data_IF_468575962708
#
_entry.id   IF_468575962708
#
_cell.length_a   1.000
_cell.length_b   1.000
_cell.length_c   1.000
_cell.angle_alpha   90.00
_cell.angle_beta   90.00
_cell.angle_gamma   90.00
#
_symmetry.space_group_name_H-M   'P 1'
#
loop_
_entity.id
_entity.type
_entity.pdbx_description
1 polymer ?
#
# COMPACT_ATOMS: atom_id res chain seq x y z
N UNK A 1 -6.47 2.13 -24.00
CA UNK A 1 -5.95 3.01 -24.93
C UNK A 1 -4.49 2.34 -25.52
N UNK A 2 -3.78 1.99 -26.02
CA UNK A 2 -2.64 1.40 -26.55
C UNK A 2 -1.53 2.75 -26.24
N UNK A 3 -1.09 2.45 -25.04
CA UNK A 3 -0.10 3.39 -24.63
C UNK A 3 1.23 3.10 -25.58
N UNK A 4 1.48 1.44 -25.83
CA UNK A 4 2.49 1.47 -27.13
C UNK A 4 3.06 2.54 -28.25
N UNK A 5 1.90 2.78 -28.57
CA UNK A 5 1.14 3.01 -30.10
C UNK A 5 1.11 4.79 -30.02
N UNK A 6 0.69 4.57 -28.72
CA UNK A 6 1.25 6.41 -28.28
C UNK A 6 2.13 6.71 -28.35
N UNK A 7 3.09 6.09 -27.44
CA UNK A 7 4.82 6.40 -27.06
C UNK A 7 5.51 6.58 -28.75
N UNK A 8 5.20 5.49 -29.90
CA UNK A 8 5.62 5.46 -30.78
C UNK A 8 5.48 6.61 -31.60
N UNK A 9 4.22 7.54 -31.90
CA UNK A 9 3.57 8.12 -32.44
C UNK A 9 4.81 9.53 -31.99
N UNK A 10 5.26 9.64 -30.70
CA UNK A 10 6.12 11.08 -30.38
C UNK A 10 7.63 10.64 -30.51
N UNK A 11 7.90 9.42 -30.90
CA UNK A 11 9.18 8.80 -30.47
C UNK A 11 9.89 8.88 -32.02
N UNK A 12 11.46 8.93 -32.22
CA UNK A 12 11.79 8.85 -33.59
C UNK A 12 11.73 7.55 -34.29
N UNK A 13 11.77 8.26 -35.48
CA UNK A 13 11.74 7.39 -36.14
C UNK A 13 12.40 6.07 -35.83
N UNK A 14 11.80 4.34 -36.18
CA UNK A 14 13.02 3.50 -35.72
C UNK A 14 12.85 3.44 -34.26
N UNK A 15 12.84 4.39 -33.24
CA UNK A 15 12.45 4.36 -31.58
C UNK A 15 11.05 4.12 -31.39
N UNK A 16 10.74 3.96 -30.16
CA UNK A 16 9.85 4.45 -29.00
C UNK A 16 9.65 2.49 -28.34
N UNK A 17 9.90 2.67 -26.92
CA UNK A 17 9.35 1.68 -26.29
C UNK A 17 8.23 1.22 -26.04
N UNK A 18 8.27 -0.68 -26.26
CA UNK A 18 7.05 -1.42 -25.76
C UNK A 18 6.74 -1.25 -24.48
N UNK A 19 5.62 -0.39 -24.18
CA UNK A 19 5.10 0.03 -22.85
C UNK A 19 4.23 -1.41 -22.52
N UNK A 20 4.44 -1.68 -21.18
CA UNK A 20 3.10 -2.56 -20.52
C UNK A 20 3.32 -2.27 -19.43
N UNK A 21 2.22 -2.38 -18.29
CA UNK A 21 1.58 -2.05 -17.73
C UNK A 21 1.35 -3.07 -16.37
N UNK A 22 1.28 -3.05 -15.10
CA UNK A 22 1.42 -4.13 -14.25
C UNK A 22 0.17 -2.99 -13.66
N UNK A 23 -0.76 -3.42 -13.66
CA UNK A 23 -2.35 -2.51 -13.18
C UNK A 23 -2.17 -3.08 -11.37
N UNK A 24 -1.38 -3.04 -10.61
CA UNK A 24 -2.12 -3.18 -9.13
C UNK A 24 -2.98 -2.13 -8.47
N UNK A 25 -4.17 -1.62 -9.14
CA UNK A 25 -4.93 -1.70 -8.76
C UNK A 25 -6.48 -2.61 -8.62
N UNK A 26 -5.89 -3.30 -9.22
CA UNK A 26 -6.54 -4.88 -8.98
C UNK A 26 -6.48 -5.53 -8.36
N UNK A 27 -5.52 -4.84 -7.13
CA UNK A 27 -5.69 -5.89 -5.93
C UNK A 27 -6.64 -5.63 -4.76
N UNK A 28 -7.16 -6.43 -4.19
CA UNK A 28 -8.30 -6.03 -3.01
C UNK A 28 -8.50 -5.05 -2.07
N UNK A 29 -7.47 -4.12 -2.08
CA UNK A 29 -7.73 -2.56 -1.31
C UNK A 29 -7.97 -1.58 -2.85
N UNK A 30 -6.99 -1.79 -3.73
CA UNK A 30 -7.04 -1.19 -4.78
C UNK A 30 -5.86 -0.38 -5.22
N UNK A 31 -4.76 -1.38 -4.57
CA UNK A 31 -3.30 -0.93 -4.82
C UNK A 31 -2.32 -2.05 -4.48
N UNK A 32 -1.27 -1.46 -5.11
CA UNK A 32 0.22 -2.60 -4.30
C UNK A 32 0.40 -2.53 -2.93
N UNK A 33 -0.33 -1.60 -2.15
CA UNK A 33 -0.03 -1.49 -0.65
C UNK A 33 -0.70 -3.10 0.08
N UNK A 34 -1.50 -3.53 -0.75
CA UNK A 34 -1.91 -4.56 -0.33
C UNK A 34 -1.01 -6.27 -0.31
N UNK A 35 0.34 -5.79 -0.84
CA UNK A 35 1.26 -7.02 -0.50
C UNK A 35 2.11 -6.50 0.55
N UNK A 36 2.65 -5.38 0.75
CA UNK A 36 2.88 -4.99 1.93
C UNK A 36 1.73 -4.84 3.01
N UNK A 37 0.76 -4.74 3.07
CA UNK A 37 0.08 -5.35 4.11
C UNK A 37 -0.15 -7.20 4.28
N UNK A 38 -0.06 -7.85 3.69
CA UNK A 38 0.17 -9.62 3.51
C UNK A 38 0.59 -9.99 4.06
N UNK A 39 1.81 -9.04 3.94
CA UNK A 39 3.47 -10.10 4.69
C UNK A 39 2.94 -9.62 6.42
N UNK A 40 2.91 -7.72 6.85
CA UNK A 40 2.84 -7.54 7.47
C UNK A 40 1.91 -8.17 8.48
N UNK A 41 1.17 -8.20 7.81
CA UNK A 41 -0.06 -8.86 8.86
C UNK A 41 -0.20 -10.78 9.07
N UNK A 42 0.19 -11.22 8.22
CA UNK A 42 0.42 -12.63 8.06
C UNK A 42 1.37 -12.82 8.74
N UNK A 43 2.99 -12.18 9.02
CA UNK A 43 3.58 -11.88 10.21
C UNK A 43 3.30 -11.41 11.86
N UNK A 44 2.59 -10.51 11.61
CA UNK A 44 1.73 -10.41 13.41
C UNK A 44 0.67 -11.56 13.36
N UNK A 45 0.35 -12.14 12.77
CA UNK A 45 -0.32 -13.37 12.75
C UNK A 45 0.19 -15.03 13.13
N UNK A 46 1.68 -15.27 12.61
CA UNK A 46 2.88 -15.62 13.37
C UNK A 46 3.18 -15.79 14.43
N UNK A 47 3.33 -14.39 14.75
CA UNK A 47 3.71 -14.43 16.08
C UNK A 47 2.83 -13.98 17.08
N UNK A 48 1.32 -14.30 17.06
CA UNK A 48 0.29 -14.83 17.85
C UNK A 48 -0.15 -13.34 18.41
N UNK A 49 -0.09 -12.22 17.29
CA UNK A 49 -0.50 -11.08 17.86
C UNK A 49 -2.51 -11.03 17.65
N UNK A 50 -3.03 -10.85 18.20
CA UNK A 50 -4.47 -10.69 18.22
C UNK A 50 -4.69 -9.26 16.65
N UNK A 51 -4.17 -8.53 16.64
CA UNK A 51 -4.37 -7.40 16.43
C UNK A 51 -3.10 -6.82 15.48
N UNK A 52 -3.29 -6.16 14.26
CA UNK A 52 -2.59 -4.50 14.57
C UNK A 52 -3.00 -3.17 13.86
N UNK A 53 -1.84 -2.89 14.43
CA UNK A 53 -2.43 -1.00 13.84
C UNK A 53 -1.28 -0.21 12.79
N UNK A 54 -1.93 0.31 12.37
CA UNK A 54 -1.29 1.31 11.06
C UNK A 54 -1.49 2.90 10.88
N UNK A 55 -1.10 3.64 11.44
CA UNK A 55 -0.79 5.45 10.75
C UNK A 55 -0.85 5.36 9.36
N UNK A 56 -1.62 6.08 9.29
CA UNK A 56 -1.88 6.45 7.72
C UNK A 56 -2.46 7.48 7.10
N UNK A 57 -2.38 8.27 5.68
CA UNK A 57 -3.36 9.04 5.30
C UNK A 57 -3.70 8.64 4.42
N UNK A 58 -3.60 7.47 3.71
CA UNK A 58 -4.34 6.75 2.78
C UNK A 58 -4.55 5.25 2.49
N UNK A 59 -4.49 4.92 1.22
CA UNK A 59 -4.52 3.42 0.78
C UNK A 59 -3.75 2.68 1.89
N UNK A 60 -2.92 2.76 2.22
CA UNK A 60 -2.41 2.00 3.11
C UNK A 60 -3.46 1.20 4.60
N UNK A 61 -3.89 1.87 5.28
CA UNK A 61 -4.89 1.51 5.89
C UNK A 61 -5.95 1.01 5.40
N UNK A 62 -6.69 1.14 4.24
CA UNK A 62 -7.53 0.38 3.36
C UNK A 62 -6.69 -1.26 3.21
N UNK A 63 -5.40 -1.53 2.96
CA UNK A 63 -4.75 -2.40 2.41
C UNK A 63 -4.31 -3.53 3.74
N UNK A 64 -3.97 -2.51 4.82
CA UNK A 64 -4.12 -3.20 6.42
C UNK A 64 -5.42 -3.93 6.92
N UNK A 65 -6.11 -3.08 6.60
CA UNK A 65 -7.95 -3.89 7.02
C UNK A 65 -8.03 -4.37 6.57
N UNK A 66 -7.89 -4.66 4.85
CA UNK A 66 -8.35 -5.47 4.19
C UNK A 66 -7.56 -6.97 4.44
N UNK A 67 -6.25 -7.21 4.95
CA UNK A 67 -5.79 -7.97 4.93
C UNK A 67 -5.76 -8.63 6.32
N UNK A 68 -6.21 -7.84 7.69
CA UNK A 68 -6.28 -8.08 9.08
C UNK A 68 -7.92 -8.56 8.97
N UNK A 69 -8.97 -7.82 8.32
CA UNK A 69 -10.39 -8.85 7.80
C UNK A 69 -10.13 -10.26 7.49
N UNK A 70 -9.35 -10.17 6.21
CA UNK A 70 -9.12 -11.51 5.74
C UNK A 70 -8.33 -12.75 6.54
N UNK A 71 -7.55 -12.23 7.59
CA UNK A 71 -7.01 -12.80 8.23
C UNK A 71 -7.90 -13.44 9.54
N UNK A 72 -8.68 -12.88 9.79
CA UNK A 72 -9.73 -12.73 11.16
C UNK A 72 -8.36 -11.85 12.31
N UNK A 73 -8.20 -10.97 12.20
CA UNK A 73 -7.54 -9.91 13.10
C UNK A 73 -8.29 -9.03 13.42
N UNK A 74 -8.03 -8.37 14.52
CA UNK A 74 -8.61 -6.37 14.43
C UNK A 74 -7.57 -5.63 14.18
N UNK A 75 -8.15 -4.88 14.14
CA UNK A 75 -7.42 -4.04 13.41
C UNK A 75 -7.44 -2.16 13.84
N UNK A 76 -6.59 -1.63 14.01
CA UNK A 76 -6.58 -0.24 14.40
C UNK A 76 -5.67 0.72 13.42
N UNK A 77 -6.85 1.60 12.70
CA UNK A 77 -6.28 2.94 11.71
C UNK A 77 -6.33 3.83 12.17
N UNK A 78 -4.78 4.25 12.61
CA UNK A 78 -4.53 5.93 13.00
C UNK A 78 -4.44 6.86 11.58
N UNK A 79 -5.54 7.99 11.64
CA UNK A 79 -5.26 8.13 10.15
C UNK A 79 -6.30 9.90 10.44
N UNK A 80 -4.97 10.86 9.65
CA UNK A 80 -5.60 12.24 9.69
C UNK A 80 -6.57 12.60 8.07
N UNK A 81 -7.94 12.71 8.76
CA UNK A 81 -9.08 12.88 8.09
C UNK A 81 -9.12 14.32 7.66
N UNK A 82 -8.46 14.87 8.95
CA UNK A 82 -9.12 16.39 8.43
C UNK A 82 -7.70 17.39 8.16
N UNK A 83 -7.81 18.69 7.85
CA UNK A 83 -6.66 19.48 7.63
C UNK A 83 -6.39 20.26 9.01
N UNK A 84 -5.75 20.89 8.79
CA UNK A 84 -5.29 21.97 10.37
C UNK A 84 -6.46 22.79 10.76
N UNK A 85 -7.21 22.64 9.80
CA UNK A 85 -8.55 23.93 10.19
C UNK A 85 -9.74 23.19 10.51
N UNK A 86 -9.55 21.34 10.79
CA UNK A 86 -10.48 20.66 11.31
C UNK A 86 -11.44 20.15 9.67
N UNK A 87 -11.27 20.58 8.58
CA UNK A 87 -12.16 20.78 7.36
C UNK A 87 -11.59 19.24 6.98
N UNK A 88 -12.74 18.68 6.32
CA UNK A 88 -12.46 16.93 6.45
C UNK A 88 -12.13 17.11 4.97
N UNK A 89 -11.35 16.06 4.74
CA UNK A 89 -10.71 15.87 3.46
C UNK A 89 -11.46 14.59 2.40
N UNK A 90 -12.33 14.79 2.00
CA UNK A 90 -13.26 13.82 1.28
C UNK A 90 -12.61 12.72 0.72
N UNK A 91 -11.69 12.94 0.18
CA UNK A 91 -10.65 11.24 -0.35
C UNK A 91 -10.54 10.88 0.94
N UNK A 92 -9.78 11.30 1.84
CA UNK A 92 -9.41 10.70 3.02
C UNK A 92 -10.31 10.03 3.94
N UNK A 93 -11.28 10.68 4.57
CA UNK A 93 -12.39 10.44 5.18
C UNK A 93 -13.51 9.33 4.64
N UNK A 94 -13.30 8.98 2.79
CA UNK A 94 -13.87 8.00 1.96
C UNK A 94 -12.97 6.84 2.39
N UNK A 95 -11.81 6.97 2.57
CA UNK A 95 -10.54 5.78 2.86
C UNK A 95 -11.11 5.06 4.28
N UNK A 96 -11.25 6.58 5.05
CA UNK A 96 -11.80 5.81 6.63
C UNK A 96 -12.45 4.89 6.32
N UNK A 97 -13.84 5.36 5.88
CA UNK A 97 -15.25 4.51 5.74
C UNK A 97 -15.22 3.19 4.92
N UNK A 98 -13.69 3.15 4.48
CA UNK A 98 -13.73 1.78 3.84
C UNK A 98 -12.76 1.30 4.71
N UNK A 99 -11.90 1.77 5.70
CA UNK A 99 -11.60 0.66 6.51
C UNK A 99 -12.90 0.68 8.10
N UNK A 100 -13.88 0.90 8.37
CA UNK A 100 -14.52 0.49 9.22
C UNK A 100 -15.14 -0.31 8.72
N UNK A 101 -15.90 -0.25 7.17
CA UNK A 101 -16.69 -1.05 6.30
C UNK A 101 -15.71 -2.64 6.32
N UNK A 102 -14.29 -3.03 6.49
CA UNK A 102 -13.75 -4.20 6.71
C UNK A 102 -13.62 -4.58 8.13
N UNK A 103 -14.13 -3.31 8.93
CA UNK A 103 -13.95 -4.07 10.19
C UNK A 103 -12.98 -3.31 11.29
N UNK A 104 -12.41 -2.43 10.94
CA UNK A 104 -11.23 -1.72 12.01
C UNK A 104 -12.09 -0.74 12.34
N UNK A 105 -11.21 -0.15 13.54
CA UNK A 105 -11.56 0.66 14.49
C UNK A 105 -10.58 1.77 13.83
N UNK A 106 -11.13 3.09 13.48
CA UNK A 106 -10.37 4.34 12.58
C UNK A 106 -10.04 4.95 13.85
N UNK A 107 -9.30 5.90 14.52
CA UNK A 107 -8.66 6.65 14.80
C UNK A 107 -8.77 8.04 13.67
N UNK A 108 -9.56 9.30 13.28
CA UNK A 108 -9.38 9.93 12.51
C UNK A 108 -9.10 11.04 13.53
N UNK A 109 -8.10 11.82 12.96
CA UNK A 109 -7.01 13.00 13.38
C UNK A 109 -7.02 14.17 12.14
N UNK A 110 -7.17 15.44 13.02
CA UNK A 110 -6.26 16.62 12.31
C UNK A 110 -5.17 16.08 11.92
N UNK A 111 -4.57 17.22 10.70
CA UNK A 111 -3.53 16.53 10.14
C UNK A 111 -2.63 17.54 11.20
N UNK A 112 -1.49 16.81 11.44
CA UNK A 112 -0.27 17.16 12.89
C UNK A 112 1.17 16.14 13.09
N UNK A 113 1.62 17.24 14.33
CA UNK A 113 2.27 16.02 14.48
C UNK A 113 1.67 14.54 15.38
N UNK A 114 0.74 14.63 15.90
CA UNK A 114 -0.20 13.84 16.77
C UNK A 114 -0.22 12.49 16.22
N UNK A 115 -0.33 12.21 14.79
CA UNK A 115 -0.38 10.86 14.25
C UNK A 115 0.60 10.04 14.57
N UNK A 116 2.01 10.21 14.79
CA UNK A 116 3.01 8.72 14.97
C UNK A 116 2.65 9.01 17.09
N UNK A 117 2.27 10.26 17.58
CA UNK A 117 2.12 10.16 18.86
C UNK A 117 0.79 9.22 19.57
N UNK A 118 -0.02 9.46 18.75
CA UNK A 118 -1.68 8.55 18.98
C UNK A 118 -1.40 6.74 18.26
N UNK A 119 -0.54 6.87 17.32
CA UNK A 119 -0.19 5.42 16.87
C UNK A 119 0.22 4.90 17.51
N UNK A 120 1.43 5.27 18.51
CA UNK A 120 2.60 4.57 19.40
C UNK A 120 1.53 4.54 21.31
N UNK A 121 0.88 5.78 21.37
CA UNK A 121 0.32 5.50 22.90
C UNK A 121 -0.85 4.12 22.25
N UNK A 122 -1.70 4.02 21.30
CA UNK A 122 -2.68 3.11 21.29
C UNK A 122 -2.01 1.41 20.92
N UNK A 123 -0.81 1.28 20.37
CA UNK A 123 0.11 0.54 19.90
C UNK A 123 -0.10 -0.31 21.20
N UNK A 124 1.04 0.51 22.56
CA UNK A 124 1.17 -0.23 23.34
C UNK A 124 -0.17 -0.40 24.18
N UNK A 125 -1.29 0.00 24.84
CA UNK A 125 -1.96 0.30 24.88
C UNK A 125 -3.00 -1.44 24.72
N UNK A 126 -2.90 -1.09 23.29
CA UNK A 126 -3.86 -2.62 22.78
C UNK A 126 -2.90 -3.69 22.44
N UNK A 127 -1.54 -3.88 22.13
CA UNK A 127 -0.36 -4.38 22.52
C UNK A 127 -0.63 -5.06 20.93
N UNK A 128 -1.05 -4.52 19.70
CA UNK A 128 -1.23 -4.71 18.77
C UNK A 128 0.42 -4.71 17.97
N UNK A 129 -0.01 -5.39 16.75
CA UNK A 129 1.32 -5.72 15.93
C UNK A 129 1.87 -4.23 15.05
N UNK A 130 2.52 -3.26 15.21
CA UNK A 130 2.93 -1.96 14.15
C UNK A 130 2.95 -2.60 12.85
N UNK A 131 2.20 -2.31 12.14
CA UNK A 131 1.77 -2.65 10.56
C UNK A 131 2.20 -1.65 9.78
N UNK A 132 2.85 -0.34 10.39
CA UNK A 132 3.01 1.00 9.63
C UNK A 132 3.71 0.64 8.35
N UNK A 133 4.24 1.89 7.49
CA UNK A 133 4.67 1.71 6.61
C UNK A 133 6.10 1.33 6.41
N UNK A 134 7.04 1.43 7.52
CA UNK A 134 8.48 1.10 6.94
C UNK A 134 8.93 -0.06 7.75
N UNK A 135 7.77 -0.98 8.10
CA UNK A 135 8.47 -2.27 8.59
C UNK A 135 8.97 -3.19 7.35
N UNK A 136 10.15 -4.08 7.52
CA UNK A 136 10.67 -4.90 6.87
C UNK A 136 9.75 -5.71 6.43
N UNK A 137 8.96 -6.16 6.84
CA UNK A 137 7.84 -7.37 6.62
C UNK A 137 7.29 -6.63 5.40
N UNK A 138 7.25 -5.12 5.56
CA UNK A 138 6.14 -4.65 4.62
C UNK A 138 7.13 -4.47 3.01
N UNK A 139 8.38 -4.59 3.12
CA UNK A 139 9.28 -3.98 2.50
C UNK A 139 9.66 -5.45 1.25
N UNK A 140 9.39 -6.62 2.34
CA UNK A 140 9.77 -8.06 1.38
C UNK A 140 8.00 -8.63 0.80
N UNK A 141 7.20 -7.61 1.42
CA UNK A 141 5.92 -8.00 0.50
C UNK A 141 5.75 -7.07 -1.06
N UNK A 142 6.44 -6.34 -1.07
CA UNK A 142 6.50 -5.52 -2.44
C UNK A 142 7.89 -6.36 -3.46
N UNK A 143 8.40 -6.64 -2.55
CA UNK A 143 9.98 -7.62 -3.71
C UNK A 143 8.91 -8.75 -4.41
N UNK A 144 7.66 -9.11 -4.03
CA UNK A 144 6.59 -9.98 -4.64
C UNK A 144 6.25 -9.12 -6.23
N UNK A 145 6.31 -8.21 -6.23
CA UNK A 145 5.94 -6.98 -7.41
C UNK A 145 7.09 -7.25 -8.66
N UNK A 146 8.26 -7.21 -7.99
CA UNK A 146 9.26 -6.73 -9.23
C UNK A 146 10.01 -8.42 -9.47
N UNK A 147 9.57 -9.93 -8.66
CA UNK A 147 9.86 -11.09 -8.77
C UNK A 147 8.19 -10.98 -10.21
N UNK A 148 7.53 -11.00 -9.82
CA UNK A 148 6.19 -11.22 -10.95
C UNK A 148 6.86 -10.08 -11.87
N UNK A 149 7.17 -9.15 -12.27
CA UNK A 149 7.39 -8.67 -13.58
C UNK A 149 8.51 -9.33 -14.16
N UNK A 150 9.42 -9.49 -13.25
CA UNK A 150 10.56 -10.15 -13.79
C UNK A 150 9.91 -11.54 -14.93
N UNK A 151 9.26 -12.18 -13.95
CA UNK A 151 8.86 -13.92 -14.89
C UNK A 151 7.76 -12.93 -16.08
N UNK A 152 7.01 -12.74 -15.36
CA UNK A 152 5.94 -11.95 -16.56
C UNK A 152 6.52 -11.46 -17.84
N UNK A 153 7.97 -10.85 -17.96
CA UNK A 153 8.83 -10.54 -18.90
C UNK A 153 9.07 -12.03 -19.59
N UNK A 154 10.04 -12.79 -18.65
CA UNK A 154 10.42 -13.51 -19.14
C UNK A 154 9.74 -14.24 -19.87
N UNK A 155 7.99 -15.26 -19.61
CA UNK A 155 7.62 -15.34 -19.81
C UNK A 155 6.76 -14.73 -21.60
N UNK A 156 6.49 -13.77 -21.30
CA UNK A 156 6.02 -13.25 -22.38
C UNK A 156 7.04 -12.43 -23.27
N UNK A 157 8.04 -12.49 -23.02
CA UNK A 157 8.54 -11.09 -23.60
C UNK A 157 9.80 -12.31 -24.37
N UNK A 158 10.49 -13.26 -23.55
CA UNK A 158 11.81 -14.23 -23.60
C UNK A 158 12.90 -13.36 -23.28
N UNK A 159 12.74 -11.79 -22.09
CA UNK A 159 13.52 -11.68 -21.87
C UNK A 159 13.33 -10.55 -20.38
N UNK A 160 13.93 -10.26 -19.95
CA UNK A 160 13.91 -8.96 -18.29
C UNK A 160 13.33 -7.69 -18.93
N UNK A 161 12.82 -6.56 -18.51
CA UNK A 161 12.70 -5.73 -18.81
C UNK A 161 13.60 -4.63 -19.28
N UNK A 162 14.07 -4.10 -19.86
CA UNK A 162 14.73 -2.60 -20.04
C UNK A 162 14.74 -1.74 -19.00
N UNK A 163 13.72 -1.45 -18.65
CA UNK A 163 13.26 -0.63 -17.40
C UNK A 163 12.49 -0.75 -16.76
N UNK A 164 12.24 -0.51 -15.54
CA UNK A 164 11.14 -0.13 -14.80
C UNK A 164 10.67 1.32 -14.60
N UNK A 165 9.59 1.51 -14.39
CA UNK A 165 9.06 3.01 -13.92
C UNK A 165 7.83 2.52 -12.78
N UNK A 166 8.38 3.53 -11.87
CA UNK A 166 7.74 3.16 -10.79
C UNK A 166 7.75 4.51 -9.59
N UNK A 167 6.20 4.60 -9.23
CA UNK A 167 5.96 5.71 -8.69
C UNK A 167 6.98 6.00 -7.31
N UNK A 168 7.36 7.05 -6.81
CA UNK A 168 8.21 7.16 -5.40
C UNK A 168 7.66 8.32 -4.59
N UNK A 169 7.12 7.46 -3.31
CA UNK A 169 7.12 8.75 -2.16
C UNK A 169 7.94 8.42 -0.79
N UNK A 170 7.47 7.66 -0.03
CA UNK A 170 8.45 7.43 0.63
C UNK A 170 9.37 6.03 0.45
N UNK A 171 9.26 5.76 -0.71
CA UNK A 171 10.37 5.10 -1.86
C UNK A 171 10.07 3.32 -1.34
N UNK A 172 9.33 3.07 -0.68
CA UNK A 172 9.00 1.27 -0.29
C UNK A 172 8.84 0.85 -1.54
N UNK A 173 8.00 1.60 -2.74
CA UNK A 173 7.58 0.52 -3.41
C UNK A 173 9.38 0.37 -4.37
N UNK A 174 9.69 1.54 -4.70
CA UNK A 174 11.59 1.66 -5.46
C UNK A 174 12.16 0.48 -5.09
N UNK A 175 12.06 0.65 -3.55
CA UNK A 175 12.59 -0.47 -2.70
C UNK A 175 12.60 -1.98 -2.68
N UNK A 176 11.70 -2.27 -2.74
CA UNK A 176 11.28 -3.87 -3.16
C UNK A 176 10.40 -4.22 -4.46
N UNK A 177 11.30 -3.09 -5.81
CA UNK A 177 10.65 -3.55 -6.51
C UNK A 177 11.89 -3.56 -8.23
#
# INVERSE_FOLDING_TARGET
RNITKLARKYAKPGYGARIFVKDEAANASGSFKDRRAACAVAHAKKLGYKGVIAATSGNYGAAVASQAAMQGMKCIIVQECYDSHGVGQPEIVEKARKCEALGAEVIQLTVGPELFYEHLSVMEDSGYFNASLYSPFGIAGVETLGYEIAIDCREKLGKDPDMVVCTTAGGGMVTGT
#
